data_IF_562265308325
#
_entry.id   IF_562265308325
#
_cell.length_a   1.000
_cell.length_b   1.000
_cell.length_c   1.000
_cell.angle_alpha   90.00
_cell.angle_beta   90.00
_cell.angle_gamma   90.00
#
_symmetry.space_group_name_H-M   'P 1'
#
loop_
_entity.id
_entity.type
_entity.pdbx_description
1 polymer ?
#
# COMPACT_ATOMS: atom_id res chain seq x y z
N UNK A 1 -2.65 17.61 -7.48
CA UNK A 1 -2.33 18.30 -6.15
C UNK A 1 -3.41 19.01 -5.91
N UNK A 2 -3.06 18.75 -4.17
CA UNK A 2 -4.34 19.57 -3.43
C UNK A 2 -4.02 21.26 -3.55
N UNK A 3 -5.27 22.05 -3.71
CA UNK A 3 -5.22 23.31 -3.85
C UNK A 3 -4.95 23.59 -5.43
N UNK A 4 -4.34 22.83 -6.49
CA UNK A 4 -4.11 23.06 -8.06
C UNK A 4 -5.41 23.32 -8.67
N UNK A 5 -5.89 24.53 -9.50
CA UNK A 5 -6.82 24.60 -10.40
C UNK A 5 -6.87 24.44 -11.70
N UNK A 6 -5.46 23.65 -12.19
CA UNK A 6 -5.17 23.74 -13.41
C UNK A 6 -5.74 22.48 -14.18
N UNK A 7 -6.04 22.71 -15.25
CA UNK A 7 -6.82 22.04 -16.24
C UNK A 7 -6.74 20.30 -15.82
N UNK A 8 -5.63 19.80 -15.94
CA UNK A 8 -5.59 17.81 -14.87
C UNK A 8 -6.26 17.69 -13.88
N UNK A 9 -6.13 18.94 -12.50
CA UNK A 9 -6.45 18.71 -11.82
C UNK A 9 -7.97 18.67 -11.69
N UNK A 10 -8.46 19.61 -12.59
CA UNK A 10 -10.25 20.06 -12.86
C UNK A 10 -10.59 19.30 -13.79
N UNK A 11 -9.89 18.28 -14.43
CA UNK A 11 -10.32 17.35 -15.39
C UNK A 11 -11.64 16.45 -15.01
N UNK A 12 -12.87 16.10 -16.00
CA UNK A 12 -13.56 15.28 -15.71
C UNK A 12 -13.25 13.77 -16.00
N UNK A 13 -11.85 13.81 -16.96
CA UNK A 13 -11.60 12.24 -17.31
C UNK A 13 -11.13 11.50 -15.88
N UNK A 14 -11.97 10.40 -15.55
CA UNK A 14 -11.73 9.50 -14.80
C UNK A 14 -10.58 9.12 -14.78
N UNK A 15 -9.40 9.40 -15.83
CA UNK A 15 -8.01 8.77 -15.70
C UNK A 15 -6.89 9.76 -15.08
N UNK A 16 -7.52 11.09 -15.17
CA UNK A 16 -6.66 11.82 -14.49
C UNK A 16 -6.95 12.16 -12.80
N UNK A 17 -7.62 10.82 -12.50
CA UNK A 17 -8.30 10.75 -10.93
C UNK A 17 -7.38 9.77 -10.46
N UNK A 18 -5.83 10.42 -9.75
CA UNK A 18 -5.10 9.39 -9.63
C UNK A 18 -4.49 9.10 -8.61
N UNK A 19 -4.45 8.05 -7.45
CA UNK A 19 -4.12 7.43 -5.96
C UNK A 19 -2.33 7.52 -6.07
N UNK A 20 -1.98 7.02 -5.32
CA UNK A 20 -1.03 7.26 -4.88
C UNK A 20 -0.30 5.98 -5.40
N UNK A 21 1.23 5.32 -5.98
CA UNK A 21 1.99 4.46 -6.84
C UNK A 21 1.55 3.34 -6.03
N UNK A 22 0.60 2.57 -6.83
CA UNK A 22 1.14 0.75 -6.09
C UNK A 22 0.67 0.12 -6.76
N UNK A 23 0.96 -1.34 -7.00
CA UNK A 23 0.80 -2.26 -7.93
C UNK A 23 0.56 -3.50 -7.01
N UNK A 24 -0.68 -4.45 -7.68
CA UNK A 24 -1.15 -5.69 -7.40
C UNK A 24 -0.78 -6.58 -8.45
N UNK A 25 0.08 -7.59 -7.61
CA UNK A 25 0.64 -8.95 -8.65
C UNK A 25 -0.19 -10.24 -8.00
N UNK A 26 -0.27 -10.74 -9.04
CA UNK A 26 -1.24 -12.10 -8.54
C UNK A 26 -0.95 -13.12 -9.62
N UNK A 27 -0.88 -14.08 -8.61
CA UNK A 27 -0.80 -15.49 -9.85
C UNK A 27 -1.57 -16.54 -9.32
N UNK A 28 -2.27 -17.87 -9.70
CA UNK A 28 -2.67 -18.55 -8.93
C UNK A 28 -2.85 -18.94 -7.52
N UNK A 29 -1.51 -18.68 -7.32
CA UNK A 29 -1.53 -18.73 -6.01
C UNK A 29 -0.71 -17.89 -4.63
N UNK A 30 -0.64 -16.64 -5.06
CA UNK A 30 -0.11 -15.65 -4.50
C UNK A 30 -0.06 -14.34 -5.18
N UNK A 31 -0.90 -13.64 -3.99
CA UNK A 31 -1.06 -12.09 -4.10
C UNK A 31 -0.13 -11.57 -3.49
N UNK A 32 0.46 -10.77 -4.03
CA UNK A 32 1.31 -9.50 -2.99
C UNK A 32 1.07 -7.97 -3.79
N UNK A 33 1.36 -7.33 -2.97
CA UNK A 33 1.13 -5.74 -3.21
C UNK A 33 2.65 -5.09 -2.94
N UNK A 34 3.21 -4.07 -4.34
CA UNK A 34 3.90 -3.37 -4.39
C UNK A 34 4.03 -1.99 -3.32
N UNK A 35 4.57 -2.12 -2.36
CA UNK A 35 3.88 -0.61 -1.49
C UNK A 35 2.84 -0.61 -0.80
N UNK A 36 2.42 0.00 0.15
CA UNK A 36 1.21 -0.02 1.24
C UNK A 36 1.48 1.74 1.07
N UNK A 37 0.58 2.64 0.08
CA UNK A 37 -0.12 3.86 0.07
C UNK A 37 -0.93 4.14 1.43
N UNK A 38 -0.92 5.49 1.48
CA UNK A 38 -2.14 6.36 2.10
C UNK A 38 -3.57 6.28 1.03
N UNK A 39 -3.28 5.74 0.28
CA UNK A 39 -4.80 4.95 -0.61
C UNK A 39 -5.11 3.68 -0.36
N UNK A 40 -4.47 2.66 0.34
CA UNK A 40 -3.94 1.81 0.04
C UNK A 40 -5.12 0.93 0.80
N UNK A 41 -5.97 0.99 1.74
CA UNK A 41 -7.49 0.36 1.98
C UNK A 41 -8.58 0.43 0.75
N UNK A 42 -8.20 2.05 0.40
CA UNK A 42 -9.53 2.17 -0.71
C UNK A 42 -8.55 1.48 -2.50
N UNK A 43 -7.64 1.42 -2.32
CA UNK A 43 -7.33 0.61 -3.65
C UNK A 43 -7.31 -0.99 -3.39
N UNK A 44 -7.57 -1.74 -2.08
CA UNK A 44 -8.05 -2.79 -1.81
C UNK A 44 -9.26 -3.07 -1.91
N UNK A 45 -10.05 -2.23 -1.40
CA UNK A 45 -11.72 -2.55 -1.31
C UNK A 45 -12.00 -2.08 -3.30
N UNK A 46 -11.49 -1.14 -3.73
CA UNK A 46 -12.01 -1.04 -5.53
C UNK A 46 -11.22 -2.04 -6.23
N UNK A 47 -10.43 -2.92 -5.79
CA UNK A 47 -10.12 -3.79 -6.55
C UNK A 47 -10.39 -5.49 -5.91
N UNK A 48 -11.33 -4.87 -4.71
CA UNK A 48 -11.81 -6.28 -3.86
C UNK A 48 -11.15 -7.31 -3.72
N UNK A 49 -9.83 -6.99 -3.13
CA UNK A 49 -8.96 -7.74 -2.38
C UNK A 49 -9.00 -8.48 -1.69
N UNK A 50 -9.41 -9.48 -1.20
CA UNK A 50 -9.58 -10.38 0.25
C UNK A 50 -8.68 -11.69 0.63
N UNK A 51 -7.28 -11.66 -0.04
CA UNK A 51 -5.93 -12.11 0.11
C UNK A 51 -4.96 -11.21 0.13
N UNK A 52 -4.15 -11.46 0.78
CA UNK A 52 -2.53 -10.93 0.43
C UNK A 52 -1.58 -11.50 1.06
N UNK A 53 -0.80 -12.46 0.61
CA UNK A 53 -0.10 -13.04 1.24
C UNK A 53 1.64 -12.00 1.34
N UNK A 54 2.16 -11.24 0.96
CA UNK A 54 2.91 -10.28 1.10
C UNK A 54 3.10 -9.12 0.41
N UNK A 55 3.94 -7.80 1.27
CA UNK A 55 3.96 -6.71 0.85
C UNK A 55 5.40 -6.56 0.81
N UNK A 56 5.53 -6.03 -0.85
CA UNK A 56 6.89 -5.47 -1.03
C UNK A 56 7.24 -3.97 -1.23
N UNK A 57 8.01 -3.39 -0.37
CA UNK A 57 8.42 -2.46 -0.37
C UNK A 57 9.48 -1.60 -1.38
N UNK A 58 9.26 -0.20 -2.00
CA UNK A 58 10.07 -0.06 -2.88
C UNK A 58 11.63 1.02 -1.80
N UNK A 59 10.84 1.59 -1.46
CA UNK A 59 11.93 2.98 -0.51
C UNK A 59 10.62 3.75 0.51
N UNK A 60 10.97 4.51 1.77
CA UNK A 60 10.03 4.94 2.69
C UNK A 60 10.11 5.76 2.47
N UNK A 61 9.52 6.42 1.66
CA UNK A 61 8.99 7.52 1.44
C UNK A 61 7.56 7.28 1.40
N UNK A 62 7.16 8.66 2.07
CA UNK A 62 4.98 8.57 3.15
C UNK A 62 4.08 7.90 1.95
N UNK A 63 4.07 8.35 0.60
CA UNK A 63 3.35 8.09 -0.15
C UNK A 63 3.72 6.70 -0.87
N UNK A 64 4.52 5.63 -0.03
CA UNK A 64 4.77 4.13 -0.33
C UNK A 64 4.46 3.46 0.68
N UNK A 65 4.67 4.38 2.56
CA UNK A 65 4.46 2.86 3.16
C UNK A 65 3.28 3.41 4.61
N UNK A 66 3.17 4.74 3.93
CA UNK A 66 2.02 5.44 5.14
C UNK A 66 0.54 4.58 5.02
N UNK A 67 0.07 3.18 4.57
CA UNK A 67 -1.31 2.46 4.89
C UNK A 67 -0.61 1.24 4.78
N UNK A 68 0.54 1.32 5.81
CA UNK A 68 1.12 -0.21 6.16
C UNK A 68 0.13 -0.97 7.90
N UNK A 69 -0.88 0.49 8.50
CA UNK A 69 -1.48 -0.36 9.26
C UNK A 69 -2.59 -0.74 8.80
N UNK A 70 -2.93 -0.68 7.35
CA UNK A 70 -3.61 -1.53 7.21
C UNK A 70 -3.91 -2.69 6.53
N UNK A 71 -3.02 -2.81 6.70
CA UNK A 71 -2.53 -4.93 6.35
C UNK A 71 -2.71 -5.44 7.74
N UNK A 72 -2.96 -5.15 8.76
CA UNK A 72 -3.64 -5.92 9.83
C UNK A 72 -4.77 -6.54 9.61
N UNK A 73 -5.52 -6.24 8.54
CA UNK A 73 -6.97 -6.50 8.14
C UNK A 73 -6.85 -7.94 7.65
N UNK A 74 -6.12 -7.91 6.70
CA UNK A 74 -5.15 -9.06 6.42
C UNK A 74 -4.46 -10.10 6.80
N UNK A 75 -3.88 -9.85 8.18
CA UNK A 75 -3.26 -10.92 8.71
C UNK A 75 -4.29 -11.09 10.13
N UNK A 76 -5.43 -10.45 10.27
CA UNK A 76 -6.81 -11.32 11.83
C UNK A 76 -7.08 -12.25 10.69
N UNK A 77 -7.37 -12.08 9.01
CA UNK A 77 -8.39 -13.29 8.75
C UNK A 77 -7.80 -14.08 8.15
N UNK A 78 -6.28 -14.02 7.91
CA UNK A 78 -5.75 -14.94 7.07
C UNK A 78 -5.37 -16.03 8.76
N UNK A 79 -4.97 -15.56 9.70
CA UNK A 79 -4.01 -16.02 10.92
C UNK A 79 -2.93 -15.85 11.13
N UNK A 80 -2.52 -15.56 9.91
CA UNK A 80 -0.42 -15.22 9.56
C UNK A 80 -0.39 -13.99 9.89
N UNK A 81 1.21 -13.80 10.02
CA UNK A 81 1.80 -12.90 10.31
C UNK A 81 1.78 -12.29 8.59
N UNK A 82 1.75 -11.14 8.23
CA UNK A 82 2.43 -10.14 7.04
C UNK A 82 3.84 -10.88 6.27
N UNK A 83 4.06 -11.00 5.92
CA UNK A 83 5.91 -10.78 4.99
C UNK A 83 5.91 -10.05 4.24
N UNK A 84 6.78 -8.95 5.47
CA UNK A 84 7.15 -7.79 4.63
C UNK A 84 8.50 -8.13 3.65
N UNK A 85 8.56 -7.55 2.24
CA UNK A 85 10.03 -7.28 1.63
C UNK A 85 10.48 -6.14 1.61
N UNK A 86 11.66 -5.92 2.00
CA UNK A 86 12.31 -4.54 1.88
C UNK A 86 13.89 -4.48 1.59
N UNK A 87 14.49 -3.13 1.48
CA UNK A 87 16.04 -3.28 1.45
C UNK A 87 16.14 -3.19 3.32
N UNK A 88 17.27 -3.16 3.71
CA UNK A 88 18.06 -2.71 4.79
C UNK A 88 17.45 -0.78 5.34
N UNK A 89 17.18 -0.25 4.44
CA UNK A 89 17.16 1.53 4.85
C UNK A 89 15.79 1.20 4.69
N UNK A 90 14.74 0.94 3.79
CA UNK A 90 13.17 0.86 3.92
C UNK A 90 12.70 0.84 5.44
N UNK A 91 13.49 -1.27 5.68
CA UNK A 91 12.94 -1.78 7.20
C UNK A 91 13.64 -1.25 8.10
N UNK A 92 14.57 -0.26 8.49
CA UNK A 92 14.54 0.46 9.23
C UNK A 92 13.89 1.97 9.45
N UNK A 93 13.33 2.25 8.29
CA UNK A 93 12.48 2.92 8.39
C UNK A 93 11.06 2.50 8.91
N UNK A 94 10.38 1.63 8.50
CA UNK A 94 9.33 1.20 8.73
C UNK A 94 9.68 0.64 10.10
N UNK A 95 10.19 -0.13 10.52
CA UNK A 95 10.43 -0.51 12.05
C UNK A 95 10.30 0.75 12.82
N UNK A 96 10.71 2.33 12.87
CA UNK A 96 11.10 2.90 12.97
C UNK A 96 9.20 3.85 13.56
N UNK A 97 8.41 3.64 12.05
CA UNK A 97 7.61 4.80 12.18
C UNK A 97 6.38 3.74 12.20
N UNK A 98 6.26 2.14 12.48
CA UNK A 98 5.31 1.42 12.52
C UNK A 98 6.24 0.28 14.12
N UNK A 99 6.29 1.07 14.76
CA UNK A 99 6.99 0.39 16.18
C UNK A 99 6.09 -0.49 16.40
N UNK A 100 4.98 -0.39 16.98
CA UNK A 100 3.36 -0.72 17.53
C UNK A 100 3.49 -2.35 16.67
N UNK A 101 3.51 -2.09 14.92
CA UNK A 101 3.56 -3.43 14.09
C UNK A 101 4.51 -4.38 14.47
N UNK A 102 5.53 -4.20 15.33
CA UNK A 102 6.74 -5.25 15.31
C UNK A 102 6.98 -4.99 17.03
N UNK A 103 5.86 -4.94 17.66
CA UNK A 103 6.07 -5.02 18.61
C UNK A 103 5.55 -6.57 19.61
#
# INVERSE_FOLDING_TARGET
MIACGCEVCTSTDKKDKRLRSSILVQSATTTLVVDTTPDFRYQMLRESVLNLDAVLFTHPHKDHIAGLDDVKAFSFFSGKAMELYANELTEESIKREFYYVFA
#
